data_IF_287261384019
#
_entry.id   IF_287261384019
#
_cell.length_a   1.000
_cell.length_b   1.000
_cell.length_c   1.000
_cell.angle_alpha   90.00
_cell.angle_beta   90.00
_cell.angle_gamma   90.00
#
_symmetry.space_group_name_H-M   'P 1'
#
loop_
_entity.id
_entity.type
_entity.pdbx_description
1 polymer ?
#
# COMPACT_ATOMS: atom_id res chain seq x y z
N UNK A 1 15.29 20.60 -2.67
CA UNK A 1 16.24 20.85 -4.09
C UNK A 1 17.60 19.52 -4.29
N UNK A 2 16.87 18.31 -5.12
CA UNK A 2 17.84 17.44 -5.26
C UNK A 2 19.02 18.01 -6.19
N UNK A 3 20.34 18.14 -5.37
CA UNK A 3 21.42 17.62 -6.32
C UNK A 3 21.42 16.56 -7.55
N UNK A 4 21.88 16.71 -8.32
CA UNK A 4 22.43 15.39 -9.60
C UNK A 4 21.45 13.95 -8.99
N UNK A 5 20.73 13.97 -10.58
CA UNK A 5 20.33 12.84 -10.88
C UNK A 5 18.42 13.47 -11.35
N UNK A 6 18.11 12.94 -12.96
CA UNK A 6 16.73 14.08 -12.65
C UNK A 6 15.97 12.24 -12.19
N UNK A 7 15.62 12.43 -10.87
CA UNK A 7 14.80 11.69 -10.37
C UNK A 7 13.25 12.56 -9.68
N UNK A 8 12.46 12.00 -9.78
CA UNK A 8 11.02 13.14 -9.32
C UNK A 8 10.98 12.40 -8.32
N UNK A 9 10.80 12.93 -7.37
CA UNK A 9 10.58 12.23 -6.01
C UNK A 9 8.92 11.85 -5.92
N UNK A 10 8.95 10.44 -4.87
CA UNK A 10 7.47 9.54 -5.02
C UNK A 10 6.97 10.60 -3.69
N UNK A 11 5.84 10.73 -3.26
CA UNK A 11 5.26 10.74 -2.47
C UNK A 11 4.31 10.39 -2.63
N UNK A 12 3.95 9.53 -0.65
CA UNK A 12 2.57 8.88 -0.45
C UNK A 12 2.30 9.84 0.13
N UNK A 13 0.77 9.77 -0.30
CA UNK A 13 -0.65 10.62 -0.46
C UNK A 13 -2.02 10.00 -0.02
N UNK A 14 -2.56 10.74 1.11
CA UNK A 14 -3.99 10.08 1.30
C UNK A 14 -4.87 11.14 0.17
N UNK A 15 -4.59 11.85 -0.73
CA UNK A 15 -5.59 12.72 -1.75
C UNK A 15 -4.93 13.18 -2.74
N UNK A 16 -5.41 12.83 -3.96
CA UNK A 16 -5.28 13.28 -5.49
C UNK A 16 -6.09 13.66 -5.93
N UNK A 17 -5.86 14.76 -7.12
CA UNK A 17 -6.63 15.48 -8.20
C UNK A 17 -5.88 14.46 -9.31
N UNK A 18 -7.45 14.69 -10.54
CA UNK A 18 -6.67 14.40 -11.88
C UNK A 18 -4.89 15.12 -12.03
N UNK A 19 -4.46 14.14 -12.60
CA UNK A 19 -2.81 14.89 -12.77
C UNK A 19 -2.09 15.24 -11.99
N UNK A 20 -2.44 14.73 -10.76
CA UNK A 20 -1.08 14.74 -9.50
C UNK A 20 -0.28 13.36 -9.86
N UNK A 21 -0.38 12.32 -10.37
CA UNK A 21 0.21 11.39 -11.16
C UNK A 21 1.75 12.12 -11.53
N UNK A 22 1.83 12.84 -12.34
CA UNK A 22 3.06 13.83 -13.03
C UNK A 22 3.78 14.54 -11.86
N UNK A 23 3.46 14.43 -11.11
CA UNK A 23 3.89 14.68 -9.45
C UNK A 23 5.02 14.41 -8.78
N UNK A 24 4.67 12.86 -9.44
CA UNK A 24 4.99 11.76 -8.36
C UNK A 24 4.11 11.19 -7.31
N UNK A 25 2.64 11.63 -7.17
CA UNK A 25 1.80 11.26 -5.91
C UNK A 25 1.61 9.99 -6.28
N UNK A 26 1.92 9.37 -5.25
CA UNK A 26 1.48 8.13 -5.23
C UNK A 26 0.26 7.97 -4.05
N UNK A 27 -0.92 7.46 -3.96
CA UNK A 27 -2.26 7.71 -3.60
C UNK A 27 -2.47 6.30 -2.34
N UNK A 28 -2.72 6.54 -1.23
CA UNK A 28 -3.11 5.66 -0.52
C UNK A 28 -4.11 5.60 0.27
N UNK A 29 -4.90 4.30 0.52
CA UNK A 29 -6.12 4.54 0.82
C UNK A 29 -6.41 4.77 2.31
N UNK A 30 -5.64 5.50 2.90
CA UNK A 30 -5.41 5.71 4.58
C UNK A 30 -5.75 4.59 5.54
N UNK A 31 -6.29 5.05 6.75
CA UNK A 31 -6.37 4.22 7.98
C UNK A 31 -7.50 3.00 7.61
N UNK A 32 -7.59 1.65 6.98
CA UNK A 32 -8.57 0.76 7.35
C UNK A 32 -8.22 -0.43 7.90
N UNK A 33 -10.04 -1.05 7.88
CA UNK A 33 -9.60 -1.98 8.84
C UNK A 33 -9.94 -3.31 8.51
N UNK A 34 -9.05 -3.83 9.00
CA UNK A 34 -8.47 -5.28 8.60
C UNK A 34 -9.62 -6.41 8.62
N UNK A 35 -10.42 -6.53 7.92
CA UNK A 35 -11.92 -7.17 7.55
C UNK A 35 -11.71 -7.74 5.50
N UNK A 36 -12.11 -8.82 5.14
CA UNK A 36 -12.37 -9.72 4.21
C UNK A 36 -13.54 -8.12 3.32
N UNK A 37 -14.40 -7.37 3.81
CA UNK A 37 -15.51 -6.34 3.41
C UNK A 37 -14.71 -5.03 2.75
N UNK A 38 -13.59 -4.77 4.12
CA UNK A 38 -12.72 -3.86 3.48
C UNK A 38 -11.81 -3.56 2.67
N UNK A 39 -10.99 -5.11 2.69
CA UNK A 39 -10.56 -5.65 1.49
C UNK A 39 -11.10 -5.78 -0.03
N UNK A 40 -12.34 -5.98 0.12
CA UNK A 40 -13.30 -6.15 -1.23
C UNK A 40 -13.25 -4.54 -1.84
N UNK A 41 -13.81 -3.68 -1.16
CA UNK A 41 -13.85 -2.19 -1.46
C UNK A 41 -12.17 -1.74 -1.60
N UNK A 42 -11.23 -2.01 -0.93
CA UNK A 42 -9.71 -1.13 -1.55
C UNK A 42 -9.97 -2.03 -3.26
N UNK A 43 -9.44 -2.84 -3.12
CA UNK A 43 -9.84 -3.75 -4.44
C UNK A 43 -10.45 -2.78 -5.73
N UNK A 44 -11.90 -2.38 -5.13
CA UNK A 44 -12.90 -1.61 -6.01
C UNK A 44 -12.84 -0.27 -6.17
N UNK A 45 -12.25 0.12 -4.77
CA UNK A 45 -11.31 1.73 -5.05
C UNK A 45 -9.99 1.72 -6.08
N UNK A 46 -9.30 0.94 -5.86
CA UNK A 46 -8.15 1.00 -7.18
C UNK A 46 -8.48 0.81 -8.24
N UNK A 47 -9.40 -0.19 -8.70
CA UNK A 47 -9.79 -0.28 -10.31
C UNK A 47 -10.27 1.40 -10.64
N UNK A 48 -11.59 1.87 -9.51
CA UNK A 48 -11.65 3.20 -9.79
C UNK A 48 -10.92 4.15 -9.87
N UNK A 49 -9.88 4.26 -9.03
CA UNK A 49 -8.88 4.94 -8.84
C UNK A 49 -8.06 4.55 -10.94
N UNK A 50 -7.45 3.86 -10.96
CA UNK A 50 -6.50 3.37 -11.92
C UNK A 50 -7.89 4.38 -13.69
N UNK A 51 -9.01 3.53 -13.54
CA UNK A 51 -9.76 4.15 -14.56
C UNK A 51 -10.06 5.70 -14.77
N UNK A 52 -9.78 6.25 -13.24
CA UNK A 52 -9.69 7.81 -13.11
C UNK A 52 -8.32 8.54 -13.60
N UNK A 53 -7.44 7.95 -14.13
CA UNK A 53 -6.36 8.24 -14.51
C UNK A 53 -5.30 8.76 -13.25
N UNK A 54 -5.40 7.91 -11.80
CA UNK A 54 -4.58 7.78 -10.84
C UNK A 54 -4.34 6.62 -10.79
N UNK A 55 -3.68 5.89 -11.64
CA UNK A 55 -3.09 4.57 -11.64
C UNK A 55 -2.01 4.06 -10.27
N UNK A 56 -1.44 4.98 -9.88
CA UNK A 56 -0.58 4.83 -8.41
C UNK A 56 -1.54 5.13 -7.23
N UNK A 57 -1.75 3.79 -7.00
CA UNK A 57 -2.73 3.64 -6.07
C UNK A 57 -1.60 2.04 -5.13
N UNK A 58 -2.06 2.15 -3.85
CA UNK A 58 -1.57 1.77 -2.94
C UNK A 58 -2.58 1.30 -1.75
N UNK A 59 -2.59 0.56 -0.77
CA UNK A 59 -3.37 0.01 0.35
C UNK A 59 -2.16 -0.35 1.43
N UNK A 60 -3.16 -0.17 2.73
CA UNK A 60 -2.24 -1.38 3.54
C UNK A 60 -2.19 -2.63 3.64
N UNK A 61 -1.45 -3.44 3.24
CA UNK A 61 -1.77 -4.84 3.92
C UNK A 61 -2.10 -5.58 5.05
N UNK A 62 -2.84 -6.37 4.76
CA UNK A 62 -4.08 -6.95 5.83
C UNK A 62 -4.57 -5.63 7.16
N UNK A 63 -4.73 -4.25 6.19
CA UNK A 63 -5.23 -3.24 7.15
C UNK A 63 -4.44 -2.54 8.03
N UNK A 64 -4.83 -1.40 8.63
CA UNK A 64 -4.19 -1.03 9.77
C UNK A 64 -4.83 -0.84 10.92
N UNK A 65 -6.01 -1.23 11.11
CA UNK A 65 -7.04 -1.04 12.15
C UNK A 65 -7.77 -2.46 12.63
N UNK A 66 -7.23 -3.61 13.79
CA UNK A 66 -7.94 -4.54 14.27
C UNK A 66 -8.12 -5.83 13.80
N UNK A 67 -6.29 -5.75 13.36
CA UNK A 67 -5.78 -6.92 13.11
C UNK A 67 -5.64 -7.87 14.16
N UNK A 68 -6.35 -9.12 14.33
CA UNK A 68 -5.66 -10.13 15.14
C UNK A 68 -4.85 -11.33 14.50
N UNK A 69 -3.59 -10.96 14.85
CA UNK A 69 -2.55 -12.27 14.72
C UNK A 69 -2.38 -13.23 15.54
N UNK A 70 -3.30 -13.69 16.16
CA UNK A 70 -3.91 -15.11 16.42
C UNK A 70 -4.98 -15.84 15.73
N UNK A 71 -5.46 -14.89 14.91
CA UNK A 71 -6.71 -15.15 14.38
C UNK A 71 -6.54 -15.89 12.94
N UNK A 72 -6.80 -17.25 12.51
CA UNK A 72 -6.69 -18.08 11.45
C UNK A 72 -7.31 -16.83 10.38
N UNK A 73 -8.38 -16.56 10.12
CA UNK A 73 -9.16 -15.57 9.28
C UNK A 73 -8.49 -14.25 8.81
N UNK A 74 -7.21 -13.79 9.56
CA UNK A 74 -6.92 -12.67 9.94
C UNK A 74 -5.58 -13.40 8.71
N UNK A 75 -5.35 -14.32 9.13
CA UNK A 75 -3.91 -14.69 8.69
C UNK A 75 -4.63 -15.01 6.68
N UNK A 76 -5.55 -15.63 6.54
CA UNK A 76 -6.01 -15.98 5.07
C UNK A 76 -6.61 -14.20 4.82
N UNK A 77 -6.66 -13.62 5.34
CA UNK A 77 -6.96 -12.16 4.97
C UNK A 77 -5.47 -11.68 4.49
N UNK A 78 -4.65 -11.66 5.60
CA UNK A 78 -3.54 -11.18 5.09
C UNK A 78 -3.01 -11.45 3.75
N UNK A 79 -3.22 -13.16 3.80
CA UNK A 79 -2.45 -13.32 2.37
C UNK A 79 -3.11 -12.88 1.42
N UNK A 80 -4.21 -12.99 1.17
CA UNK A 80 -5.05 -12.47 -0.25
C UNK A 80 -4.75 -11.08 -0.32
N UNK A 81 -4.88 -10.37 0.76
CA UNK A 81 -4.37 -8.61 0.57
C UNK A 81 -2.64 -8.92 0.51
N UNK A 82 -1.98 -9.39 0.45
CA UNK A 82 -0.50 -9.78 -0.09
C UNK A 82 -0.64 -9.73 -1.37
N UNK A 83 -1.19 -10.87 -2.05
CA UNK A 83 -1.35 -11.23 -3.18
C UNK A 83 -1.75 -10.20 -3.97
N UNK A 84 -2.93 -9.20 -3.60
CA UNK A 84 -3.14 -8.20 -4.24
C UNK A 84 -1.57 -7.05 -4.62
N UNK A 85 -1.66 -7.03 -3.28
CA UNK A 85 -0.26 -5.88 -3.16
C UNK A 85 0.83 -6.16 -3.83
N UNK A 86 1.36 -7.49 -5.07
CA UNK A 86 2.03 -7.87 -5.36
C UNK A 86 1.78 -7.17 -6.84
N UNK A 87 0.37 -6.96 -6.96
CA UNK A 87 0.24 -5.88 -8.43
C UNK A 87 -0.21 -4.15 -8.35
N UNK A 88 0.01 -3.88 -7.07
CA UNK A 88 0.41 -2.56 -6.99
C UNK A 88 1.89 -1.85 -7.07
N UNK A 89 1.84 -0.79 -7.71
CA UNK A 89 2.77 -0.33 -7.98
C UNK A 89 3.78 0.10 -7.28
N UNK A 90 3.30 -0.09 -5.58
CA UNK A 90 3.85 -0.03 -4.39
C UNK A 90 3.21 -0.84 -3.25
N UNK A 91 3.72 -1.29 -2.49
CA UNK A 91 3.44 -2.25 -1.27
C UNK A 91 3.54 -1.27 0.09
N UNK A 92 2.54 -1.15 0.70
CA UNK A 92 2.62 -0.45 2.21
C UNK A 92 2.27 -1.57 3.16
N UNK A 93 3.41 -1.95 3.79
CA UNK A 93 2.74 -2.78 5.26
C UNK A 93 2.61 -2.14 6.66
N UNK A 94 2.12 -1.74 7.09
CA UNK A 94 1.92 -1.09 8.18
C UNK A 94 2.61 -2.03 9.82
N UNK A 95 3.56 -1.50 10.81
CA UNK A 95 3.50 -2.42 11.51
C UNK A 95 2.54 -2.54 12.73
N UNK A 96 1.29 -1.81 12.43
CA UNK A 96 0.09 -2.05 13.83
C UNK A 96 -0.81 -3.64 13.50
N UNK A 97 -0.05 -4.15 12.21
CA UNK A 97 -0.80 -5.50 13.02
C UNK A 97 0.04 -6.66 12.93
N UNK A 98 1.56 -5.98 13.39
CA UNK A 98 2.05 -6.86 14.34
C UNK A 98 3.02 -5.81 15.16
N UNK A 99 3.02 -6.22 16.47
CA UNK A 99 3.65 -6.18 17.81
C UNK A 99 5.02 -6.83 17.82
N UNK A 100 4.96 -7.71 16.79
CA UNK A 100 6.62 -8.45 16.60
C UNK A 100 7.14 -8.03 15.37
N UNK A 101 8.31 -7.31 15.47
CA UNK A 101 9.28 -6.90 14.16
C UNK A 101 9.47 -8.02 13.10
N UNK A 102 8.62 -7.54 12.01
CA UNK A 102 9.07 -8.37 10.58
C UNK A 102 9.48 -7.22 10.15
N UNK A 103 10.85 -7.06 10.11
CA UNK A 103 11.61 -6.49 9.40
C UNK A 103 11.83 -6.81 7.58
N UNK A 104 10.80 -6.10 6.95
CA UNK A 104 10.80 -6.13 6.02
C UNK A 104 12.46 -5.86 5.38
N UNK A 105 13.16 -6.87 4.47
CA UNK A 105 14.51 -7.26 4.12
C UNK A 105 14.56 -6.80 3.33
N UNK A 106 14.65 -4.99 3.61
CA UNK A 106 14.95 -4.03 1.84
C UNK A 106 16.40 -4.01 1.98
N UNK A 107 17.15 -4.11 2.82
CA UNK A 107 19.02 -3.77 2.89
C UNK A 107 19.66 -4.72 2.12
N UNK A 108 19.36 -5.79 1.18
CA UNK A 108 19.87 -6.60 0.10
C UNK A 108 20.15 -6.18 -1.24
N UNK A 109 19.17 -5.26 -1.82
CA UNK A 109 19.84 -4.52 -2.97
C UNK A 109 20.22 -3.43 -3.00
N UNK A 110 20.98 -2.99 -2.22
CA UNK A 110 21.90 -2.03 -2.37
C UNK A 110 23.80 -2.18 -2.20
N UNK A 111 24.24 -3.66 -2.32
CA UNK A 111 25.33 -4.09 -2.59
C UNK A 111 25.78 -4.57 -3.34
N UNK A 112 25.54 -4.44 -4.99
CA UNK A 112 26.25 -5.36 -6.16
C UNK A 112 26.23 -3.81 -7.07
#
# INVERSE_FOLDING_TARGET
MTAEGDTMPISLIRSAWAGSAKYGALVWSGDIVSTFECFRRQVQAGLNMAVAGIPWWTTDIGGFHGARTDDPDFHRLYIRWFEYGCFCLSCVCTETATHRRLRCRTDRIRQR
#
